data_IF_589095283572
#
_entry.id   IF_589095283572
#
_cell.length_a   1.000
_cell.length_b   1.000
_cell.length_c   1.000
_cell.angle_alpha   90.00
_cell.angle_beta   90.00
_cell.angle_gamma   90.00
#
_symmetry.space_group_name_H-M   'P 1'
#
loop_
_entity.id
_entity.type
_entity.pdbx_description
1 polymer ?
#
# COMPACT_ATOMS: atom_id res chain seq x y z
N UNK A 1 5.49 19.90 -10.91
CA UNK A 1 5.72 19.99 -9.49
C UNK A 1 6.30 18.56 -9.44
N UNK A 2 7.60 18.63 -9.46
CA UNK A 2 8.52 17.38 -8.71
C UNK A 2 8.57 17.52 -6.97
N UNK A 3 8.19 17.49 -5.62
CA UNK A 3 8.54 17.27 -5.04
C UNK A 3 9.02 16.15 -4.40
N UNK A 4 9.98 15.68 -4.47
CA UNK A 4 11.13 14.61 -3.51
C UNK A 4 12.50 14.77 -3.73
N UNK A 5 12.76 16.14 -3.11
CA UNK A 5 13.84 16.57 -2.48
C UNK A 5 14.00 16.22 -1.01
N UNK A 6 14.85 15.01 -0.89
CA UNK A 6 15.00 14.89 0.68
C UNK A 6 13.39 13.64 0.91
N UNK A 7 13.57 13.07 2.06
CA UNK A 7 12.65 12.04 2.64
C UNK A 7 11.60 12.59 3.34
N UNK A 8 10.06 12.94 2.50
CA UNK A 8 9.22 13.52 2.24
C UNK A 8 8.55 12.65 3.37
N UNK A 9 8.06 12.86 4.39
CA UNK A 9 6.83 11.94 5.02
C UNK A 9 5.82 12.24 4.34
N UNK A 10 5.29 11.11 4.03
CA UNK A 10 3.79 11.21 2.67
C UNK A 10 3.07 10.69 3.87
N UNK A 11 1.78 10.76 3.58
CA UNK A 11 0.64 10.04 4.24
C UNK A 11 0.16 8.56 3.61
N UNK A 12 -0.01 7.64 4.14
CA UNK A 12 0.16 6.09 3.41
C UNK A 12 -1.24 6.36 2.50
N UNK A 13 -2.40 7.28 2.87
CA UNK A 13 -3.52 7.48 1.70
C UNK A 13 -2.80 8.12 0.63
N UNK A 14 -2.20 8.81 0.91
CA UNK A 14 -1.45 9.91 -0.36
C UNK A 14 -0.60 8.86 -1.35
N UNK A 15 0.08 8.08 -0.54
CA UNK A 15 0.95 6.84 -1.57
C UNK A 15 0.19 6.03 -2.29
N UNK A 16 -0.77 5.02 -1.38
CA UNK A 16 -1.67 4.56 -2.67
C UNK A 16 -2.41 5.44 -3.51
N UNK A 17 -3.26 6.31 -3.58
CA UNK A 17 -3.36 7.06 -4.38
C UNK A 17 -2.44 7.46 -5.44
N UNK A 18 -1.46 7.51 -5.14
CA UNK A 18 -0.16 7.91 -6.14
C UNK A 18 1.13 7.02 -6.58
N UNK A 19 0.49 5.49 -6.15
CA UNK A 19 1.66 4.22 -5.84
C UNK A 19 2.13 4.45 -7.34
N UNK A 20 1.32 4.53 -7.87
CA UNK A 20 2.00 4.65 -10.03
C UNK A 20 3.21 6.01 -10.56
N UNK A 21 2.66 7.34 -9.84
CA UNK A 21 3.18 8.17 -10.19
C UNK A 21 5.19 8.03 -9.58
N UNK A 22 5.14 7.19 -8.31
CA UNK A 22 6.33 7.12 -7.27
C UNK A 22 7.54 5.83 -8.22
N UNK A 23 8.69 6.57 -8.82
CA UNK A 23 9.83 6.11 -9.10
C UNK A 23 9.47 4.37 -8.86
N UNK A 24 10.20 3.42 -9.37
CA UNK A 24 10.00 2.09 -9.53
C UNK A 24 10.85 1.36 -8.50
N UNK A 25 12.32 2.32 -8.61
CA UNK A 25 13.74 1.97 -7.56
C UNK A 25 13.38 1.99 -5.79
N UNK A 26 12.12 3.49 -5.66
CA UNK A 26 11.73 3.25 -4.51
C UNK A 26 11.23 2.61 -3.81
N UNK A 27 11.22 2.32 -2.42
CA UNK A 27 10.25 1.09 -1.40
C UNK A 27 9.90 2.20 -0.75
N UNK A 28 8.68 1.79 0.17
CA UNK A 28 7.45 2.01 0.88
C UNK A 28 7.93 1.97 2.03
N UNK A 29 8.35 2.65 3.14
CA UNK A 29 9.20 2.53 4.38
C UNK A 29 7.85 2.64 5.41
N UNK A 30 7.17 1.87 5.93
CA UNK A 30 6.34 2.00 7.09
C UNK A 30 6.79 1.87 8.69
N UNK A 31 6.09 2.43 9.62
CA UNK A 31 6.83 2.71 11.11
C UNK A 31 6.29 1.10 11.52
N UNK A 32 7.09 0.59 12.08
CA UNK A 32 6.69 -0.43 12.95
C UNK A 32 5.37 -0.43 13.51
N UNK A 33 4.39 -0.86 13.27
CA UNK A 33 3.15 -0.30 13.85
C UNK A 33 1.86 -1.48 13.85
N UNK A 34 1.32 -1.97 14.84
CA UNK A 34 0.52 -2.58 14.84
C UNK A 34 -0.83 -2.50 13.77
N UNK A 35 -1.14 -1.17 14.07
CA UNK A 35 -2.11 -0.50 12.90
C UNK A 35 -1.87 -0.14 12.02
N UNK A 36 -2.46 -0.04 11.15
CA UNK A 36 -1.88 0.42 9.45
C UNK A 36 -2.97 1.29 9.78
N UNK A 37 -3.03 2.32 9.21
CA UNK A 37 -3.88 4.01 9.24
C UNK A 37 -3.48 4.51 7.84
N UNK A 38 -4.82 5.22 7.33
CA UNK A 38 -4.44 6.46 6.34
C UNK A 38 -3.95 7.27 7.01
N UNK A 39 -4.00 7.70 7.52
CA UNK A 39 -3.49 9.56 8.45
C UNK A 39 -1.92 8.75 9.05
N UNK A 40 -1.06 7.39 8.76
CA UNK A 40 -0.12 7.55 9.36
C UNK A 40 1.52 7.37 8.57
N UNK A 41 2.37 8.38 8.81
CA UNK A 41 3.27 9.17 8.26
C UNK A 41 3.61 7.86 7.72
N UNK A 42 4.35 7.73 6.58
CA UNK A 42 5.18 6.88 5.50
C UNK A 42 6.61 7.47 4.47
N UNK A 43 7.61 6.94 4.72
CA UNK A 43 8.43 7.11 3.67
C UNK A 43 8.52 6.64 2.71
N UNK A 44 8.86 6.94 1.27
CA UNK A 44 8.91 6.44 -0.21
C UNK A 44 10.38 7.64 -0.79
N UNK A 45 11.41 6.00 -0.24
CA UNK A 45 12.71 6.68 -0.95
C UNK A 45 13.17 5.25 -1.84
N UNK A 46 14.50 5.61 -1.99
CA UNK A 46 15.48 4.21 -2.23
C UNK A 46 16.12 4.03 -1.72
N UNK A 47 15.59 2.31 -1.80
CA UNK A 47 16.41 1.80 -0.63
C UNK A 47 17.98 1.59 -0.43
N UNK A 48 18.34 2.01 -1.77
CA UNK A 48 20.04 2.24 -1.98
C UNK A 48 20.73 3.15 -1.56
N UNK A 49 19.74 4.25 -0.88
CA UNK A 49 20.42 5.87 -0.81
C UNK A 49 20.53 5.93 0.80
N UNK A 50 19.85 5.59 1.67
CA UNK A 50 20.37 5.82 2.93
C UNK A 50 19.29 4.48 3.62
N UNK A 51 19.63 4.98 5.48
CA UNK A 51 18.61 3.94 6.42
C UNK A 51 17.78 5.27 6.33
N UNK A 52 16.30 4.50 5.95
CA UNK A 52 15.45 5.41 6.32
C UNK A 52 15.13 5.64 7.77
N UNK A 53 14.55 7.06 7.63
CA UNK A 53 14.17 7.32 9.42
C UNK A 53 13.17 8.13 9.36
N UNK A 54 11.47 7.65 9.84
CA UNK A 54 10.71 8.47 9.55
C UNK A 54 10.04 8.85 10.90
N UNK A 55 10.30 10.76 10.64
CA UNK A 55 10.35 11.31 12.39
C UNK A 55 11.66 11.22 12.61
N UNK A 56 11.17 10.49 13.74
CA UNK A 56 12.57 10.43 14.83
C UNK A 56 12.71 8.31 15.05
N UNK A 57 12.01 7.48 14.81
CA UNK A 57 11.91 5.92 14.51
C UNK A 57 12.65 5.41 13.26
N UNK A 58 13.59 4.87 13.49
CA UNK A 58 14.17 3.57 12.40
C UNK A 58 13.15 3.04 12.07
N UNK A 59 12.81 3.08 10.64
CA UNK A 59 12.10 1.83 9.61
C UNK A 59 13.03 0.81 9.80
N UNK A 60 12.86 -0.85 10.13
CA UNK A 60 13.33 -1.89 9.89
C UNK A 60 12.63 -3.03 9.09
N UNK A 61 11.49 -2.76 8.42
CA UNK A 61 11.31 -3.05 7.08
C UNK A 61 10.31 -1.74 6.17
N UNK A 62 10.53 -2.49 4.60
CA UNK A 62 10.54 -1.40 3.80
C UNK A 62 9.65 -2.51 2.72
N UNK A 63 8.35 -2.12 2.66
CA UNK A 63 8.00 -2.87 1.14
C UNK A 63 8.65 -2.19 -0.16
N UNK A 64 9.08 -2.91 -0.88
CA UNK A 64 9.31 -2.84 -2.22
C UNK A 64 8.23 -1.90 -2.78
N UNK A 65 8.26 -1.16 -3.83
CA UNK A 65 7.08 -0.80 -4.79
C UNK A 65 6.45 -1.11 -5.51
N UNK A 66 7.07 -2.32 -5.93
CA UNK A 66 6.39 -3.40 -6.76
C UNK A 66 5.35 -4.55 -5.98
N UNK A 67 5.73 -4.75 -4.80
CA UNK A 67 5.06 -5.37 -3.81
C UNK A 67 3.88 -4.30 -3.86
N UNK A 68 3.69 -3.10 -2.93
CA UNK A 68 2.83 -2.49 -3.08
C UNK A 68 1.83 -1.92 -4.03
N UNK A 69 2.54 -2.01 -5.42
CA UNK A 69 2.11 -2.13 -6.46
C UNK A 69 1.38 -3.28 -6.96
N UNK A 70 1.42 -4.14 -7.06
CA UNK A 70 1.02 -5.36 -6.76
C UNK A 70 -0.51 -5.79 -5.93
N UNK A 71 -0.48 -5.61 -4.72
CA UNK A 71 -1.57 -5.52 -3.82
C UNK A 71 -2.57 -4.28 -4.47
N UNK A 72 -1.97 -3.01 -4.66
CA UNK A 72 -3.14 -2.04 -5.75
C UNK A 72 -3.48 -2.56 -6.54
N UNK A 73 -3.01 -3.01 -7.96
CA UNK A 73 -3.09 -3.84 -8.93
C UNK A 73 -4.37 -4.65 -8.97
N UNK A 74 -4.05 -5.86 -7.56
CA UNK A 74 -4.83 -7.20 -7.48
C UNK A 74 -5.90 -6.52 -6.86
N UNK A 75 -6.22 -5.52 -6.11
CA UNK A 75 -7.36 -4.87 -5.80
C UNK A 75 -7.86 -4.31 -6.90
N UNK A 76 -7.62 -3.10 -7.54
CA UNK A 76 -8.55 -2.72 -8.91
C UNK A 76 -8.89 -3.41 -9.94
N UNK A 77 -8.30 -4.97 -9.48
CA UNK A 77 -8.40 -5.86 -10.85
C UNK A 77 -9.83 -6.59 -10.32
N UNK A 78 -9.92 -6.52 -9.13
CA UNK A 78 -11.41 -7.54 -8.20
C UNK A 78 -12.08 -6.64 -8.10
N UNK A 79 -11.99 -5.50 -7.83
CA UNK A 79 -12.68 -4.96 -7.55
C UNK A 79 -13.11 -3.09 -8.21
N UNK A 80 -14.00 -2.97 -8.69
CA UNK A 80 -14.50 -1.79 -9.97
C UNK A 80 -14.25 -0.11 -9.32
N UNK A 81 -13.87 -0.03 -8.52
CA UNK A 81 -12.64 1.16 -7.42
C UNK A 81 -12.98 0.79 -6.10
N UNK A 82 -11.56 0.33 -5.93
CA UNK A 82 -11.23 -0.17 -4.63
C UNK A 82 -11.07 1.21 -3.71
N UNK A 83 -11.71 1.79 -2.63
CA UNK A 83 -11.66 2.64 -1.54
C UNK A 83 -10.04 2.53 -0.97
N UNK A 84 -9.56 3.46 -1.01
CA UNK A 84 -8.15 3.72 -0.03
C UNK A 84 -8.12 2.97 1.61
N UNK A 85 -9.11 3.09 2.12
CA UNK A 85 -9.55 2.21 2.75
C UNK A 85 -9.00 0.40 2.81
N UNK A 86 -9.54 -0.08 1.80
CA UNK A 86 -9.46 -1.17 1.39
C UNK A 86 -8.13 -1.89 1.04
N UNK A 87 -7.56 -0.54 -0.07
CA UNK A 87 -6.26 -0.87 -0.47
C UNK A 87 -5.59 -0.79 1.02
N UNK A 88 -5.27 -0.13 1.59
CA UNK A 88 -5.07 -0.22 3.27
C UNK A 88 -4.84 -1.42 4.21
N UNK A 89 -6.13 -1.88 3.93
CA UNK A 89 -6.19 -3.19 4.57
C UNK A 89 -5.74 -4.26 4.07
N UNK A 90 -5.78 -4.15 2.27
CA UNK A 90 -5.19 -5.17 1.31
C UNK A 90 -3.86 -4.87 1.94
N UNK A 91 -2.88 -3.75 1.94
CA UNK A 91 -1.48 -3.81 2.18
C UNK A 91 -1.10 -4.24 3.47
N UNK A 92 -1.63 -4.34 4.13
CA UNK A 92 -1.69 -4.48 6.06
C UNK A 92 -1.39 -6.27 5.91
N UNK A 93 -2.61 -6.63 5.41
CA UNK A 93 -2.63 -8.12 5.40
C UNK A 93 -1.60 -9.16 4.46
N UNK A 94 -1.02 -8.19 3.52
CA UNK A 94 -0.15 -8.49 2.61
C UNK A 94 1.30 -8.69 3.25
N UNK A 95 1.47 -7.74 3.83
CA UNK A 95 2.75 -7.15 4.88
C UNK A 95 2.69 -8.23 6.13
N UNK A 96 1.36 -8.28 6.96
CA UNK A 96 1.40 -9.21 8.12
C UNK A 96 1.77 -10.78 7.84
N UNK A 97 1.39 -11.18 6.38
CA UNK A 97 0.82 -12.58 5.70
C UNK A 97 2.02 -12.77 4.83
N UNK A 98 3.09 -11.90 4.17
CA UNK A 98 3.43 -11.76 2.91
C UNK A 98 2.81 -12.78 1.62
N UNK A 99 1.42 -12.18 1.84
CA UNK A 99 0.51 -12.66 0.97
C UNK A 99 -0.58 -12.16 0.30
N UNK A 100 -0.56 -12.16 -1.06
CA UNK A 100 -1.51 -11.38 -1.77
C UNK A 100 -2.90 -11.38 -0.87
N UNK A 101 -3.60 -10.00 -0.90
CA UNK A 101 -5.26 -10.33 0.08
C UNK A 101 -6.35 -11.09 -1.13
N UNK A 102 -6.98 -12.17 -0.71
CA UNK A 102 -8.23 -12.45 -1.47
C UNK A 102 -9.50 -11.22 -1.28
N UNK A 103 -9.57 -10.75 -2.39
CA UNK A 103 -10.97 -9.73 -2.65
C UNK A 103 -11.89 -10.70 -2.95
N UNK A 104 -13.07 -11.05 -1.94
CA UNK A 104 -14.21 -12.17 -2.55
C UNK A 104 -14.96 -10.53 -3.33
N UNK A 105 -14.86 -11.69 -4.35
CA UNK A 105 -16.02 -10.80 -5.39
C UNK A 105 -17.46 -11.30 -5.12
N UNK A 106 -18.33 -10.45 -4.73
CA UNK A 106 -19.49 -10.53 -3.94
C UNK A 106 -20.17 -11.61 -5.39
N UNK A 107 -19.75 -12.29 -5.38
CA UNK A 107 -20.79 -12.91 -6.10
C UNK A 107 -22.65 -12.81 -6.21
N UNK A 108 -23.27 -12.04 -7.39
CA UNK A 108 -24.14 -11.79 -7.65
C UNK A 108 -24.90 -13.08 -8.04
N UNK A 109 -25.17 -13.97 -6.69
CA UNK A 109 -26.33 -15.17 -6.85
C UNK A 109 -27.42 -14.16 -7.01
N UNK A 110 -27.52 -13.69 -8.39
CA UNK A 110 -28.77 -13.71 -9.05
C UNK A 110 -29.39 -14.99 -9.01
N UNK A 111 -30.21 -14.76 -8.12
CA UNK A 111 -31.74 -16.07 -8.14
C UNK A 111 -31.98 -16.47 -9.16
N UNK A 112 -32.59 -17.87 -9.76
CA UNK A 112 -33.50 -18.57 -10.16
C UNK A 112 -33.27 -20.29 -10.55
N UNK A 113 -33.51 -20.76 -8.83
CA UNK A 113 -33.23 -22.14 -8.15
C UNK A 113 -34.90 -22.20 -8.94
N UNK A 114 -35.26 -21.88 -10.08
CA UNK A 114 -36.98 -22.48 -10.77
C UNK A 114 -36.89 -24.20 -11.28
N UNK A 115 -37.56 -24.32 -10.14
CA UNK A 115 -37.97 -26.10 -10.54
C UNK A 115 -37.64 -27.06 -11.72
#
# INVERSE_FOLDING_TARGET
MNFIERGETVLLKQVLRRVQSYPRNHALFVPTAVDWRLDMPCLVLDPDDESPVVGERPVEDGLTRDAVRGVVENAQTRLEDPSVDTLCGALSYYYEHDASPVFEESADEGGSRER
#
